data_IF_291057673685
#
_entry.id   IF_291057673685
#
_cell.length_a   1.000
_cell.length_b   1.000
_cell.length_c   1.000
_cell.angle_alpha   90.00
_cell.angle_beta   90.00
_cell.angle_gamma   90.00
#
_symmetry.space_group_name_H-M   'P 1'
#
loop_
_entity.id
_entity.type
_entity.pdbx_description
1 polymer ?
#
# COMPACT_ATOMS: atom_id res chain seq x y z
N UNK A 1 8.82 -9.20 24.30
CA UNK A 1 8.77 -8.46 23.17
C UNK A 1 7.65 -7.24 23.29
N UNK A 2 7.73 -6.38 22.44
CA UNK A 2 6.66 -5.09 23.24
C UNK A 2 5.23 -5.41 23.22
N UNK A 3 4.46 -5.67 24.30
CA UNK A 3 2.88 -5.59 23.84
C UNK A 3 2.07 -4.77 23.36
N UNK A 4 2.42 -3.55 22.58
CA UNK A 4 1.77 -2.07 21.89
C UNK A 4 1.74 -2.63 20.34
N UNK A 5 3.07 -3.32 19.79
CA UNK A 5 3.30 -4.12 18.33
C UNK A 5 1.67 -4.56 18.02
N UNK A 6 0.78 -5.40 18.19
CA UNK A 6 -0.13 -5.49 17.45
C UNK A 6 -1.32 -4.39 17.44
N UNK A 7 -1.30 -4.05 18.47
CA UNK A 7 -2.23 -2.18 18.27
C UNK A 7 -1.72 -1.36 17.19
N UNK A 8 -0.60 -0.46 17.32
CA UNK A 8 0.10 -0.24 16.69
C UNK A 8 0.28 -0.31 15.02
N UNK A 9 0.45 -1.66 15.04
CA UNK A 9 -0.25 -2.15 13.75
C UNK A 9 -1.82 -1.92 13.43
N UNK A 10 -2.55 -2.11 13.96
CA UNK A 10 -3.79 -2.26 13.34
C UNK A 10 -4.39 -1.10 13.35
N UNK A 11 -3.72 0.41 14.28
CA UNK A 11 -4.01 1.31 13.95
C UNK A 11 -3.62 1.88 12.15
N UNK A 12 -2.47 1.54 12.12
CA UNK A 12 -1.32 1.84 10.97
C UNK A 12 -2.22 1.37 9.92
N UNK A 13 -3.22 0.14 9.94
CA UNK A 13 -3.88 -0.16 8.88
C UNK A 13 -5.17 0.03 8.64
N UNK A 14 -5.54 0.86 9.93
CA UNK A 14 -6.97 1.28 9.71
C UNK A 14 -6.67 3.23 9.02
N UNK A 15 -5.72 3.19 9.69
CA UNK A 15 -5.49 5.15 8.83
C UNK A 15 -4.96 4.83 7.65
N UNK A 16 -4.04 4.04 7.17
CA UNK A 16 -3.98 3.33 5.62
C UNK A 16 -5.53 2.97 4.88
N UNK A 17 -6.15 2.50 5.41
CA UNK A 17 -8.02 2.15 4.59
C UNK A 17 -8.41 3.65 4.40
N UNK A 18 -8.07 4.62 5.91
CA UNK A 18 -9.15 5.86 5.58
C UNK A 18 -8.39 6.18 3.80
N UNK A 19 -7.74 6.57 4.22
CA UNK A 19 -6.44 7.48 3.50
C UNK A 19 -6.44 6.48 1.98
N UNK A 20 -6.58 5.32 1.74
CA UNK A 20 -6.55 4.75 0.09
C UNK A 20 -8.11 5.03 -0.16
N UNK A 21 -9.24 5.23 0.89
CA UNK A 21 -10.44 5.05 0.52
C UNK A 21 -10.34 6.53 0.08
N UNK A 22 -10.53 7.53 0.83
CA UNK A 22 -10.53 8.62 1.32
C UNK A 22 -9.62 9.81 -0.60
N UNK A 23 -8.80 9.09 -0.85
CA UNK A 23 -7.95 9.36 -2.07
C UNK A 23 -8.25 8.63 -3.59
N UNK A 24 -8.92 7.45 -3.22
CA UNK A 24 -9.72 7.00 -4.26
C UNK A 24 -11.23 7.19 -4.58
N UNK A 25 -11.54 8.39 -3.78
CA UNK A 25 -12.93 8.62 -3.79
C UNK A 25 -12.78 10.15 -4.35
N UNK A 26 -11.48 10.33 -4.66
CA UNK A 26 -11.32 11.94 -4.89
C UNK A 26 -10.66 11.64 -6.44
N UNK A 27 -10.70 10.84 -6.85
CA UNK A 27 -9.85 10.67 -8.46
C UNK A 27 -10.82 10.00 -9.70
N UNK A 28 -10.71 10.65 -10.61
CA UNK A 28 -11.17 10.85 -12.17
C UNK A 28 -11.56 9.15 -12.27
N UNK A 29 -12.56 8.80 -12.81
CA UNK A 29 -12.72 6.81 -13.25
C UNK A 29 -12.10 7.04 -14.38
N UNK A 30 -11.06 7.75 -15.57
CA UNK A 30 -10.22 7.55 -16.06
C UNK A 30 -9.34 6.94 -15.75
N UNK A 31 -8.34 6.92 -14.47
CA UNK A 31 -7.43 6.62 -14.01
C UNK A 31 -7.53 5.31 -13.36
N UNK A 32 -7.92 4.11 -14.46
CA UNK A 32 -8.31 2.55 -13.88
C UNK A 32 -7.22 2.04 -13.42
N UNK A 33 -6.01 2.25 -14.10
CA UNK A 33 -4.48 1.33 -13.53
C UNK A 33 -4.49 2.17 -12.10
N UNK A 34 -4.45 3.43 -11.24
CA UNK A 34 -4.61 3.55 -9.96
C UNK A 34 -5.91 3.49 -9.28
N UNK A 35 -6.77 3.41 -9.74
CA UNK A 35 -7.77 2.66 -9.11
C UNK A 35 -7.80 1.29 -8.83
N UNK A 36 -7.40 0.17 -9.70
CA UNK A 36 -6.78 -0.82 -9.47
C UNK A 36 -5.52 -1.28 -8.26
N UNK A 37 -4.58 -0.43 -8.74
CA UNK A 37 -3.73 -0.36 -7.44
C UNK A 37 -4.31 0.04 -6.05
N UNK A 38 -5.08 0.89 -5.77
CA UNK A 38 -5.77 1.45 -4.60
C UNK A 38 -6.23 0.24 -4.19
N UNK A 39 -7.49 -0.13 -5.04
CA UNK A 39 -8.39 -1.62 -4.54
C UNK A 39 -7.78 -3.12 -3.92
N UNK A 40 -6.15 -3.07 -4.50
CA UNK A 40 -5.66 -4.74 -4.23
C UNK A 40 -4.71 -4.42 -3.11
N UNK A 41 -4.43 -3.05 -3.17
CA UNK A 41 -3.33 -2.91 -1.76
C UNK A 41 -4.50 -2.95 -0.97
N UNK A 42 -6.18 -1.97 -0.29
CA UNK A 42 -6.72 -2.16 0.11
C UNK A 42 -7.18 -3.58 0.57
N UNK A 43 -7.36 -4.41 -1.01
CA UNK A 43 -7.49 -5.92 0.09
C UNK A 43 -7.02 -6.43 0.60
N UNK A 44 -5.37 -6.59 0.41
CA UNK A 44 -4.21 -6.81 1.18
C UNK A 44 -4.26 -6.42 2.71
N UNK A 45 -4.35 -5.00 2.54
CA UNK A 45 -4.31 -4.63 4.03
C UNK A 45 -5.61 -4.93 4.90
N UNK A 46 -6.77 -5.29 4.22
CA UNK A 46 -8.07 -5.97 5.16
C UNK A 46 -7.46 -7.36 5.50
N UNK A 47 -7.30 -8.03 4.55
CA UNK A 47 -6.94 -9.45 4.84
C UNK A 47 -5.62 -9.44 5.71
N UNK A 48 -4.96 -8.85 6.18
CA UNK A 48 -4.15 -9.05 7.11
C UNK A 48 -4.34 -8.29 8.61
N UNK A 49 -5.39 -7.06 8.64
CA UNK A 49 -5.98 -6.68 9.66
C UNK A 49 -6.97 -7.98 10.31
N UNK A 50 -7.48 -8.69 9.09
CA UNK A 50 -8.77 -9.61 9.39
C UNK A 50 -8.13 -10.97 10.20
N UNK A 51 -6.80 -10.73 9.38
CA UNK A 51 -6.07 -12.27 10.68
C UNK A 51 -5.56 -11.80 12.04
N UNK A 52 -5.32 -10.40 12.26
CA UNK A 52 -5.14 -10.29 13.24
C UNK A 52 -5.98 -9.81 14.05
N UNK A 53 -7.44 -9.85 13.37
CA UNK A 53 -8.79 -9.41 14.41
C UNK A 53 -9.46 -10.71 15.18
N UNK A 54 -8.95 -12.03 14.03
CA UNK A 54 -9.48 -13.43 14.26
C UNK A 54 -8.40 -14.20 15.13
N UNK A 55 -6.96 -13.99 15.02
CA UNK A 55 -5.57 -14.58 15.50
C UNK A 55 -5.13 -14.42 16.25
N UNK A 56 -5.08 -13.10 16.29
CA UNK A 56 -4.33 -12.10 17.39
C UNK A 56 -3.01 -12.08 16.43
N UNK A 57 -2.79 -12.65 15.33
CA UNK A 57 -1.14 -12.72 14.35
C UNK A 57 -1.77 -12.99 13.24
N UNK A 58 -0.57 -12.47 12.09
CA UNK A 58 -1.01 -12.66 10.54
C UNK A 58 -0.29 -14.07 10.39
N UNK A 59 -1.12 -14.80 9.70
CA UNK A 59 -0.39 -15.96 9.20
C UNK A 59 0.50 -16.19 7.67
N UNK A 60 1.96 -16.45 7.95
CA UNK A 60 2.81 -16.36 7.02
C UNK A 60 2.70 -17.77 6.56
N UNK A 61 3.08 -18.18 5.48
CA UNK A 61 2.88 -19.17 4.67
C UNK A 61 3.28 -19.63 3.25
N UNK A 62 4.43 -18.87 2.80
CA UNK A 62 4.96 -18.39 1.78
C UNK A 62 6.23 -18.06 2.20
N UNK A 63 7.24 -19.25 2.08
CA UNK A 63 8.89 -18.97 2.07
C UNK A 63 9.03 -19.29 0.93
N UNK A 64 10.21 -18.46 0.42
CA UNK A 64 11.11 -18.50 -0.86
C UNK A 64 12.34 -18.79 0.16
N UNK A 65 12.97 -19.50 -0.68
CA UNK A 65 14.61 -19.42 -0.64
C UNK A 65 15.50 -20.29 -2.06
N UNK A 66 16.85 -19.67 -1.63
CA UNK A 66 17.96 -19.77 -3.04
C UNK A 66 18.52 -21.09 -2.04
N UNK A 67 18.79 -22.54 -2.51
CA UNK A 67 19.43 -22.97 -1.68
C UNK A 67 19.63 -23.20 -0.04
N UNK A 68 20.55 -23.66 0.31
CA UNK A 68 21.47 -22.79 1.32
C UNK A 68 21.84 -21.71 1.41
N UNK A 69 22.01 -20.91 0.65
CA UNK A 69 22.43 -19.62 0.30
C UNK A 69 22.12 -18.35 0.96
N UNK A 70 20.50 -18.59 0.84
CA UNK A 70 19.77 -17.10 0.80
C UNK A 70 18.19 -17.37 1.05
N UNK A 71 17.37 -16.96 2.43
CA UNK A 71 16.12 -17.46 2.29
C UNK A 71 15.28 -15.96 2.53
N UNK A 72 14.72 -15.86 1.40
CA UNK A 72 13.93 -14.61 1.76
C UNK A 72 12.63 -14.40 2.87
N UNK A 73 13.02 -13.10 3.37
CA UNK A 73 11.34 -13.52 4.77
C UNK A 73 10.53 -14.05 4.39
N UNK A 74 9.74 -14.50 5.01
CA UNK A 74 8.50 -15.56 4.83
C UNK A 74 7.08 -13.98 4.62
N UNK A 75 5.97 -14.46 3.51
CA UNK A 75 5.63 -13.35 3.67
C UNK A 75 4.23 -14.81 3.27
N UNK A 76 2.68 -13.38 2.73
CA UNK A 76 1.36 -13.95 2.59
C UNK A 76 1.13 -13.58 1.33
N UNK A 77 0.02 -14.02 1.05
CA UNK A 77 -0.89 -13.14 0.07
C UNK A 77 -1.40 -12.06 -0.19
N UNK A 78 -1.71 -11.41 1.10
CA UNK A 78 -2.02 -10.09 1.43
C UNK A 78 -0.90 -9.26 1.65
N UNK A 79 0.57 -9.45 1.79
CA UNK A 79 1.85 -8.98 1.50
C UNK A 79 2.24 -8.95 0.02
N UNK A 80 1.85 -9.98 -0.53
CA UNK A 80 1.88 -10.18 -2.30
C UNK A 80 0.77 -9.04 -2.99
N UNK A 81 -0.34 -8.53 -2.60
CA UNK A 81 -1.14 -7.82 -2.68
C UNK A 81 -0.60 -6.50 -2.45
N UNK A 82 -0.37 -6.17 -1.27
CA UNK A 82 0.13 -4.90 -1.36
C UNK A 82 0.98 -4.60 -1.69
N UNK A 83 2.61 -5.05 -1.89
CA UNK A 83 3.83 -5.13 -3.15
C UNK A 83 3.25 -4.89 -4.52
N UNK A 84 2.16 -5.92 -5.13
CA UNK A 84 1.72 -5.96 -6.42
C UNK A 84 1.39 -4.69 -5.85
N UNK A 85 0.34 -3.76 -5.63
CA UNK A 85 -0.31 -2.44 -5.64
C UNK A 85 0.51 -1.55 -5.56
N UNK A 86 1.77 -1.33 -4.74
CA UNK A 86 2.49 -0.31 -4.60
C UNK A 86 3.32 -0.30 -5.97
N UNK A 87 3.60 -1.84 -6.96
CA UNK A 87 4.00 -1.51 -8.22
C UNK A 87 2.96 -1.04 -9.23
N UNK A 88 2.42 -1.07 -9.13
CA UNK A 88 1.38 -0.38 -9.87
C UNK A 88 0.93 0.71 -9.76
N UNK A 89 0.80 0.96 -8.38
CA UNK A 89 0.95 3.07 -7.93
C UNK A 89 2.05 3.46 -9.10
N UNK A 90 3.49 2.97 -8.40
CA UNK A 90 4.55 3.72 -9.28
C UNK A 90 4.33 3.91 -10.48
N UNK A 91 4.21 2.11 -11.37
CA UNK A 91 3.81 2.36 -12.83
C UNK A 91 2.64 3.49 -13.21
N UNK A 92 1.65 3.64 -12.52
CA UNK A 92 0.90 5.12 -12.72
C UNK A 92 1.59 6.17 -12.61
N UNK A 93 2.55 6.56 -11.91
CA UNK A 93 2.91 8.03 -11.40
C UNK A 93 3.68 7.89 -12.63
N UNK A 94 4.53 7.17 -13.14
CA UNK A 94 5.68 7.20 -14.31
C UNK A 94 4.99 7.50 -15.51
N UNK A 95 4.18 6.70 -15.49
CA UNK A 95 2.70 6.80 -16.94
C UNK A 95 1.76 8.38 -16.75
N UNK A 96 1.55 8.91 -16.17
CA UNK A 96 0.39 10.05 -15.96
C UNK A 96 1.69 11.00 -14.65
N UNK A 97 2.60 11.52 -15.10
CA UNK A 97 3.08 12.58 -14.50
C UNK A 97 2.08 13.44 -13.77
N UNK A 98 2.39 14.06 -12.94
CA UNK A 98 1.31 15.08 -12.72
C UNK A 98 1.98 16.68 -13.06
N UNK A 99 1.25 17.26 -13.47
CA UNK A 99 2.05 18.49 -14.40
C UNK A 99 2.94 18.93 -13.69
N UNK A 100 4.24 19.55 -13.30
CA UNK A 100 5.30 19.85 -12.36
C UNK A 100 4.18 20.97 -12.40
N UNK A 101 4.21 21.81 -10.86
CA UNK A 101 3.35 22.77 -10.22
C UNK A 101 4.62 23.84 -10.58
N UNK A 102 4.97 24.19 -11.60
CA UNK A 102 5.73 25.26 -11.51
C UNK A 102 6.13 26.16 -10.72
N UNK A 103 7.05 26.53 -10.28
CA UNK A 103 7.03 27.74 -8.58
C UNK A 103 6.35 29.11 -9.25
N UNK A 104 5.32 29.50 -9.31
CA UNK A 104 4.41 30.64 -9.37
C UNK A 104 5.31 31.96 -9.66
N UNK A 105 6.13 32.01 -11.02
CA UNK A 105 7.06 32.81 -11.04
C UNK A 105 6.47 34.20 -10.61
N UNK A 106 7.12 34.65 -9.10
CA UNK A 106 6.25 36.21 -8.53
C UNK A 106 6.17 37.27 -9.44
N UNK A 107 5.13 37.70 -9.66
CA UNK A 107 5.03 38.74 -10.85
C UNK A 107 5.82 39.78 -10.69
N UNK A 108 6.70 40.00 -11.16
CA UNK A 108 7.08 41.20 -11.59
C UNK A 108 6.42 42.68 -10.71
N UNK A 109 6.25 42.70 -10.05
CA UNK A 109 6.12 44.56 -9.49
C UNK A 109 6.90 44.90 -9.01
N UNK A 110 7.54 45.96 -10.43
CA UNK A 110 7.63 46.90 -10.92
C UNK A 110 7.59 47.88 -9.49
#
# INVERSE_FOLDING_TARGET
ESPYKPYILALMAVVAVVVIIAYGARMPSQRRLLQLALAVTLGGILGNFTDRLMHGFVVDFVELHLYEAYSWPTFNVADSAITIGIALLLIDTVKNPEPDEQPRKETETA
#
